data_IF_513333608110
#
_entry.id   IF_513333608110
#
_cell.length_a   1.000
_cell.length_b   1.000
_cell.length_c   1.000
_cell.angle_alpha   90.00
_cell.angle_beta   90.00
_cell.angle_gamma   90.00
#
_symmetry.space_group_name_H-M   'P 1'
#
loop_
_entity.id
_entity.type
_entity.pdbx_description
1 polymer ?
#
# COMPACT_ATOMS: atom_id res chain seq x y z
N UNK A 1 12.25 2.43 13.14
CA UNK A 1 14.26 2.05 13.40
C UNK A 1 15.02 1.90 12.27
N UNK A 2 16.35 2.63 12.20
CA UNK A 2 16.95 2.60 11.25
C UNK A 2 18.17 1.20 10.70
N UNK A 3 17.82 0.71 9.32
CA UNK A 3 17.73 -0.77 9.44
C UNK A 3 19.51 -0.51 9.38
N UNK A 4 20.18 -1.11 9.73
CA UNK A 4 21.80 -1.58 8.97
C UNK A 4 21.06 -2.71 7.90
N UNK A 5 21.65 -2.28 6.42
CA UNK A 5 21.49 -2.96 5.75
C UNK A 5 22.94 -3.00 5.26
N UNK A 6 23.93 -4.05 6.20
CA UNK A 6 25.29 -4.56 5.35
C UNK A 6 24.90 -5.51 4.62
N UNK A 7 24.87 -5.25 3.32
CA UNK A 7 25.01 -6.27 2.36
C UNK A 7 26.73 -6.46 1.81
N UNK A 8 27.67 -7.14 2.44
CA UNK A 8 28.69 -7.29 2.29
C UNK A 8 29.00 -7.70 0.64
N UNK A 9 29.31 -6.93 -0.25
CA UNK A 9 29.15 -7.65 -1.85
C UNK A 9 30.84 -8.36 -1.47
N UNK A 10 31.02 -10.06 -1.71
CA UNK A 10 32.26 -10.38 -2.42
C UNK A 10 33.60 -10.50 -1.71
N UNK A 11 33.74 -11.57 -0.82
CA UNK A 11 35.12 -11.40 -0.11
C UNK A 11 35.41 -12.80 -0.95
N UNK A 12 36.78 -12.66 -1.75
CA UNK A 12 37.49 -13.93 -2.02
C UNK A 12 38.51 -13.33 -1.23
N UNK A 13 38.35 -14.21 -0.04
CA UNK A 13 39.38 -14.43 0.77
C UNK A 13 40.03 -13.64 1.71
N UNK A 14 39.63 -13.60 3.15
CA UNK A 14 39.60 -12.75 4.26
C UNK A 14 41.03 -12.42 4.38
N UNK A 15 42.13 -12.07 3.89
CA UNK A 15 43.61 -11.93 4.07
C UNK A 15 43.87 -10.65 3.44
N UNK A 16 43.95 -9.53 3.80
CA UNK A 16 44.17 -8.13 3.04
C UNK A 16 43.60 -7.52 2.37
N UNK A 17 42.60 -6.75 2.55
CA UNK A 17 42.17 -5.18 2.07
C UNK A 17 42.49 -4.32 2.91
N UNK A 18 43.62 -3.74 3.15
CA UNK A 18 44.03 -2.85 3.86
C UNK A 18 44.33 -1.24 2.69
N UNK A 19 43.10 -0.71 3.12
CA UNK A 19 42.82 0.45 2.38
C UNK A 19 41.21 0.08 1.16
N UNK A 20 40.54 0.22 1.91
CA UNK A 20 39.02 0.37 1.13
C UNK A 20 38.78 2.17 0.79
N UNK A 21 39.01 2.78 -0.48
CA UNK A 21 39.52 3.88 -0.91
C UNK A 21 37.64 4.55 -1.23
N UNK A 22 36.58 3.47 -1.32
CA UNK A 22 35.58 3.68 -1.78
C UNK A 22 34.40 3.13 -1.61
N UNK A 23 33.24 2.81 -0.80
CA UNK A 23 32.22 1.82 -0.80
C UNK A 23 30.51 2.41 -1.03
N UNK A 24 29.88 1.85 -1.73
CA UNK A 24 28.84 2.24 -2.45
C UNK A 24 27.68 1.02 -1.88
N UNK A 25 26.62 1.74 -1.21
CA UNK A 25 25.81 0.95 -0.36
C UNK A 25 24.76 1.10 -1.49
N UNK A 26 23.97 0.31 -2.26
CA UNK A 26 22.85 -0.08 -2.74
C UNK A 26 21.85 -0.13 -1.81
N UNK A 27 20.66 0.66 -2.18
CA UNK A 27 19.39 0.48 -1.55
C UNK A 27 18.18 1.08 -2.18
N UNK A 28 16.99 0.40 -1.85
CA UNK A 28 15.91 0.50 -2.73
C UNK A 28 15.00 1.79 -1.18
N UNK A 29 15.21 1.92 -0.86
CA UNK A 29 14.42 2.58 0.32
C UNK A 29 14.81 3.56 0.35
N UNK A 30 14.02 4.37 -0.50
CA UNK A 30 13.91 5.68 -0.97
C UNK A 30 13.54 6.91 0.34
N UNK A 31 12.72 6.37 0.98
CA UNK A 31 12.63 6.78 2.40
C UNK A 31 13.77 7.32 3.39
N UNK A 32 14.53 6.03 3.63
CA UNK A 32 16.15 6.45 4.29
C UNK A 32 17.42 7.31 3.68
N UNK A 33 17.46 7.79 2.13
CA UNK A 33 17.81 8.51 1.38
C UNK A 33 17.27 9.91 1.90
N UNK A 34 15.56 9.58 1.91
CA UNK A 34 15.43 11.34 2.06
C UNK A 34 15.53 11.87 3.42
N UNK A 35 15.48 10.94 4.57
CA UNK A 35 15.80 11.33 5.85
C UNK A 35 16.97 11.16 6.45
N UNK A 36 17.89 10.67 5.53
CA UNK A 36 19.47 10.88 5.71
C UNK A 36 19.73 12.70 5.20
N UNK A 37 19.16 13.15 3.69
CA UNK A 37 19.53 14.41 3.67
C UNK A 37 18.95 15.37 4.48
N UNK A 38 17.71 15.41 5.33
CA UNK A 38 17.17 16.19 6.48
C UNK A 38 17.61 15.71 7.95
N UNK A 39 18.97 14.96 8.31
CA UNK A 39 19.80 14.84 9.42
C UNK A 39 18.89 14.22 10.58
N UNK A 40 17.66 13.43 10.03
CA UNK A 40 16.77 12.42 11.05
C UNK A 40 17.18 11.29 11.63
N UNK A 41 18.28 10.97 11.05
CA UNK A 41 19.08 9.45 11.12
C UNK A 41 20.56 9.66 12.02
N UNK A 42 20.27 9.69 13.12
CA UNK A 42 21.75 10.42 13.82
C UNK A 42 22.45 8.72 13.88
N UNK A 43 22.02 7.73 13.69
CA UNK A 43 22.55 6.64 14.34
C UNK A 43 22.99 5.77 13.13
N UNK A 44 22.20 5.86 11.80
CA UNK A 44 22.81 5.84 10.63
C UNK A 44 23.94 6.42 10.19
N UNK A 45 23.89 7.55 10.34
CA UNK A 45 25.06 8.86 10.36
C UNK A 45 26.62 8.36 10.89
N UNK A 46 26.10 8.10 12.31
CA UNK A 46 27.31 7.78 13.25
C UNK A 46 27.87 6.27 12.91
N UNK A 47 26.61 5.65 12.05
CA UNK A 47 27.51 4.35 11.44
C UNK A 47 28.43 4.42 10.23
N UNK A 48 27.80 4.68 9.63
CA UNK A 48 28.62 5.49 8.23
C UNK A 48 29.33 6.27 8.22
N UNK A 49 29.61 7.36 8.99
CA UNK A 49 31.11 8.19 9.66
C UNK A 49 32.20 7.25 9.99
N UNK A 50 31.75 6.04 11.39
CA UNK A 50 33.05 4.74 11.91
C UNK A 50 33.19 3.74 10.47
N UNK A 51 32.62 3.94 9.13
CA UNK A 51 32.93 2.91 8.08
C UNK A 51 34.59 3.95 7.85
N UNK A 52 35.37 3.20 7.77
CA UNK A 52 36.82 4.03 7.73
C UNK A 52 37.52 3.62 5.96
N UNK A 53 36.76 4.45 5.51
CA UNK A 53 36.85 4.40 3.57
C UNK A 53 36.95 5.69 3.32
N UNK A 54 37.57 6.09 2.23
CA UNK A 54 37.81 7.40 2.22
C UNK A 54 36.37 8.11 1.53
N UNK A 55 35.59 7.29 0.89
CA UNK A 55 34.15 7.96 0.72
C UNK A 55 32.87 6.74 0.59
N UNK A 56 32.07 7.38 1.09
CA UNK A 56 30.53 6.49 1.28
C UNK A 56 29.89 6.99 0.28
N UNK A 57 29.05 6.38 -0.20
CA UNK A 57 27.92 6.76 -1.46
C UNK A 57 26.63 5.56 -1.24
N UNK A 58 25.97 5.92 -0.84
CA UNK A 58 24.41 5.56 -0.85
C UNK A 58 23.74 5.67 -1.73
N UNK A 59 23.45 4.57 -3.15
CA UNK A 59 22.88 4.86 -4.32
C UNK A 59 21.07 4.25 -4.13
N UNK A 60 19.87 4.93 -4.10
CA UNK A 60 19.25 4.18 -4.64
C UNK A 60 19.24 3.52 -6.03
N UNK A 61 18.58 2.37 -5.93
CA UNK A 61 18.12 1.22 -7.01
C UNK A 61 16.44 0.94 -6.75
N UNK A 62 15.76 0.33 -7.54
CA UNK A 62 14.19 -0.15 -7.72
C UNK A 62 14.12 -1.71 -7.19
N UNK A 63 13.04 -1.48 -6.27
CA UNK A 63 12.80 -2.57 -6.05
C UNK A 63 11.83 -3.08 -6.92
N UNK A 64 12.56 -4.66 -6.51
CA UNK A 64 11.18 -5.91 -7.68
C UNK A 64 11.50 -6.04 -8.94
N UNK A 65 12.62 -5.77 -9.45
CA UNK A 65 13.15 -5.47 -10.97
C UNK A 65 14.05 -6.61 -10.94
N UNK A 66 14.25 -7.98 -10.71
CA UNK A 66 14.89 -8.84 -10.76
C UNK A 66 16.54 -8.86 -10.56
N UNK A 67 17.20 -7.33 -9.02
CA UNK A 67 18.40 -6.67 -8.89
C UNK A 67 18.94 -8.49 -8.08
N UNK A 68 19.47 -9.08 -8.48
CA UNK A 68 19.79 -10.25 -7.82
C UNK A 68 20.05 -10.13 -6.10
N UNK A 69 21.18 -9.32 -6.03
CA UNK A 69 21.66 -8.83 -4.30
C UNK A 69 20.58 -8.28 -3.87
N UNK A 70 19.80 -7.23 -4.26
CA UNK A 70 18.61 -6.67 -3.61
C UNK A 70 17.56 -7.63 -3.05
N UNK A 71 17.32 -8.75 -3.95
CA UNK A 71 16.48 -9.79 -3.55
C UNK A 71 16.64 -10.68 -2.58
N UNK A 72 17.89 -10.55 -2.94
CA UNK A 72 18.88 -12.21 -1.54
C UNK A 72 18.88 -11.21 -0.32
N UNK A 73 18.94 -9.96 -0.54
CA UNK A 73 19.04 -8.61 0.60
C UNK A 73 17.34 -8.91 1.33
N UNK A 74 16.61 -8.39 0.96
CA UNK A 74 15.14 -8.63 0.91
C UNK A 74 15.24 -9.94 2.23
N UNK A 75 14.96 -10.79 0.85
CA UNK A 75 14.71 -11.91 1.68
C UNK A 75 15.20 -12.56 2.43
N UNK A 76 16.75 -11.91 3.05
CA UNK A 76 17.50 -12.40 4.11
C UNK A 76 16.72 -10.90 5.34
N UNK A 77 15.97 -10.52 5.35
CA UNK A 77 15.62 -9.06 5.97
C UNK A 77 14.11 -9.75 6.32
N UNK A 78 13.71 -10.32 5.49
CA UNK A 78 12.42 -11.07 6.26
C UNK A 78 12.94 -12.14 7.04
N UNK A 79 13.74 -13.06 6.58
CA UNK A 79 13.93 -14.22 7.42
C UNK A 79 14.26 -13.31 8.81
N UNK A 80 15.23 -12.67 8.64
CA UNK A 80 15.51 -11.66 10.20
C UNK A 80 14.25 -11.34 10.94
N UNK A 81 13.62 -10.96 10.09
CA UNK A 81 12.42 -10.41 11.19
C UNK A 81 11.22 -11.49 11.35
N UNK A 82 11.61 -12.63 11.17
CA UNK A 82 11.18 -13.93 11.62
C UNK A 82 11.79 -14.60 12.74
N UNK A 83 12.87 -14.26 13.04
CA UNK A 83 13.62 -14.55 14.56
C UNK A 83 13.14 -13.99 15.76
N UNK A 84 13.69 -14.28 16.72
CA UNK A 84 12.98 -13.91 17.94
C UNK A 84 14.53 -12.57 18.18
N UNK A 85 14.15 -11.67 18.76
CA UNK A 85 14.41 -10.29 18.65
C UNK A 85 14.84 -9.90 19.98
N UNK A 86 15.87 -9.01 20.20
CA UNK A 86 15.85 -8.52 21.57
C UNK A 86 15.21 -7.52 21.86
N UNK A 87 14.58 -7.26 23.39
CA UNK A 87 13.37 -6.34 23.83
C UNK A 87 14.41 -4.86 23.49
N UNK A 88 13.84 -3.92 23.09
CA UNK A 88 14.11 -2.53 23.36
C UNK A 88 13.08 -1.61 22.95
N UNK A 89 13.28 -0.54 23.57
CA UNK A 89 12.04 0.59 23.37
C UNK A 89 11.93 0.90 22.58
N UNK A 90 10.63 0.50 21.98
CA UNK A 90 9.96 1.10 21.01
C UNK A 90 9.14 1.99 21.25
N UNK A 91 9.35 3.23 20.18
CA UNK A 91 7.96 4.19 20.18
C UNK A 91 6.58 3.74 20.09
N UNK A 92 5.67 4.75 20.84
CA UNK A 92 4.32 4.76 20.48
C UNK A 92 4.16 4.04 18.89
N UNK A 93 4.20 4.45 18.21
CA UNK A 93 4.14 4.38 16.82
C UNK A 93 4.25 3.18 16.16
N UNK A 94 5.44 2.69 16.65
CA UNK A 94 5.93 1.28 16.35
C UNK A 94 5.63 0.23 17.52
N UNK A 95 5.40 0.69 18.30
CA UNK A 95 4.09 -0.22 19.03
C UNK A 95 2.98 -0.88 19.00
N UNK A 96 2.26 0.46 18.12
CA UNK A 96 1.06 0.61 17.51
C UNK A 96 0.96 -0.24 16.08
N UNK A 97 1.92 -0.33 15.63
CA UNK A 97 2.47 -0.98 14.53
C UNK A 97 2.60 -2.45 15.10
N UNK A 98 3.10 -2.86 16.13
CA UNK A 98 3.52 -4.58 16.60
C UNK A 98 2.40 -4.82 17.01
N UNK A 99 1.31 -4.41 17.54
CA UNK A 99 0.17 -4.64 18.03
C UNK A 99 -0.57 -5.02 16.49
N UNK A 100 -1.14 -4.00 15.37
CA UNK A 100 -1.75 -4.33 14.76
C UNK A 100 -1.09 -5.44 14.04
N UNK A 101 0.16 -5.76 13.29
CA UNK A 101 0.74 -6.63 12.92
C UNK A 101 0.38 -8.03 13.83
N UNK A 102 -0.09 -8.25 15.16
CA UNK A 102 0.56 -9.46 15.91
C UNK A 102 -1.39 -10.08 15.47
N UNK A 103 -2.06 -8.72 15.30
CA UNK A 103 -3.55 -9.31 14.66
C UNK A 103 -3.94 -8.92 13.46
N UNK A 104 -2.65 -8.99 12.50
CA UNK A 104 -2.85 -9.32 11.21
C UNK A 104 -2.39 -10.38 10.95
N UNK A 105 -2.55 -11.59 11.88
CA UNK A 105 -2.43 -13.04 11.83
C UNK A 105 -4.04 -13.37 12.19
N UNK A 106 -4.91 -13.16 10.81
CA UNK A 106 -6.29 -13.48 10.55
C UNK A 106 -6.18 -14.78 10.94
N UNK A 107 -5.92 -15.87 12.04
CA UNK A 107 -6.73 -17.30 12.46
C UNK A 107 -8.06 -16.84 13.06
N UNK A 108 -8.84 -16.85 12.11
CA UNK A 108 -10.83 -16.89 12.06
C UNK A 108 -11.08 -17.69 13.06
N UNK A 109 -10.54 -18.99 13.21
CA UNK A 109 -10.67 -20.03 13.85
C UNK A 109 -10.18 -19.76 15.39
N UNK A 110 -10.06 -18.93 15.97
CA UNK A 110 -9.27 -19.02 17.36
C UNK A 110 -10.05 -17.71 18.11
N UNK A 111 -11.08 -17.40 17.12
CA UNK A 111 -12.13 -16.35 17.86
C UNK A 111 -13.17 -17.09 18.34
N UNK A 112 -13.57 -16.52 20.10
CA UNK A 112 -14.46 -17.32 21.03
C UNK A 112 -16.05 -17.38 20.10
N UNK A 113 -16.76 -18.38 19.99
CA UNK A 113 -18.24 -18.48 19.83
C UNK A 113 -19.16 -17.61 20.09
N UNK A 114 -18.90 -16.84 21.02
CA UNK A 114 -19.62 -15.56 21.41
C UNK A 114 -19.29 -14.31 20.37
N UNK A 115 -18.99 -14.41 19.08
CA UNK A 115 -19.20 -13.73 18.21
C UNK A 115 -20.17 -14.05 17.38
N UNK A 116 -21.12 -14.70 18.05
CA UNK A 116 -22.40 -14.85 16.97
C UNK A 116 -22.93 -14.05 16.45
N UNK A 117 -22.71 -12.95 16.16
CA UNK A 117 -22.97 -11.90 15.66
C UNK A 117 -22.26 -11.60 14.29
N UNK A 118 -21.03 -12.25 14.20
CA UNK A 118 -19.75 -11.65 13.29
C UNK A 118 -20.31 -12.41 12.33
N UNK A 119 -20.54 -12.04 11.24
CA UNK A 119 -20.48 -12.46 10.13
C UNK A 119 -19.95 -13.88 9.90
N UNK A 120 -20.44 -14.54 9.20
CA UNK A 120 -19.66 -16.11 8.56
C UNK A 120 -18.69 -15.96 8.06
N UNK A 121 -17.42 -16.99 7.72
CA UNK A 121 -16.57 -16.90 6.62
C UNK A 121 -16.97 -16.47 5.59
N UNK A 122 -18.30 -16.73 4.96
CA UNK A 122 -18.48 -16.96 3.36
C UNK A 122 -18.70 -14.80 3.52
N UNK A 123 -19.77 -14.71 4.65
CA UNK A 123 -20.71 -13.41 4.61
C UNK A 123 -19.30 -12.27 4.67
N UNK A 124 -18.13 -12.98 5.21
CA UNK A 124 -17.20 -11.63 5.68
C UNK A 124 -16.04 -11.86 3.95
N UNK A 125 -16.18 -13.06 3.52
CA UNK A 125 -15.18 -13.01 2.21
C UNK A 125 -16.08 -12.40 1.32
N UNK A 126 -17.47 -12.77 1.04
CA UNK A 126 -18.38 -11.67 0.10
C UNK A 126 -18.49 -10.19 0.52
N UNK A 127 -18.06 -9.85 1.68
CA UNK A 127 -17.81 -8.75 2.32
C UNK A 127 -16.43 -8.38 1.95
N UNK A 128 -15.38 -9.26 1.65
CA UNK A 128 -14.07 -8.56 0.90
C UNK A 128 -14.04 -8.80 -0.02
N UNK A 129 -14.58 -9.51 -0.81
CA UNK A 129 -14.69 -9.34 -2.68
C UNK A 129 -15.26 -8.62 -3.12
N UNK A 130 -16.49 -7.24 -2.15
CA UNK A 130 -17.00 -6.00 -2.29
C UNK A 130 -16.66 -5.20 -1.63
N UNK A 131 -15.50 -5.21 -1.05
CA UNK A 131 -14.49 -4.24 0.45
C UNK A 131 -13.66 -2.89 -1.18
N UNK A 132 -12.80 -3.98 -2.38
CA UNK A 132 -12.03 -2.85 -2.63
C UNK A 132 -12.54 -2.07 -3.59
N UNK A 133 -13.44 -2.52 -4.70
CA UNK A 133 -14.42 -1.58 -5.30
C UNK A 133 -15.15 -0.49 -4.38
N UNK A 134 -15.49 -0.64 -3.28
CA UNK A 134 -16.67 0.19 -2.55
C UNK A 134 -15.71 1.07 -1.41
N UNK A 135 -14.69 0.68 -1.06
CA UNK A 135 -13.63 1.59 -0.36
C UNK A 135 -12.76 2.29 -1.50
N UNK A 136 -12.22 1.98 -2.38
CA UNK A 136 -12.27 2.82 -4.08
C UNK A 136 -13.35 3.81 -3.80
N UNK A 137 -14.42 3.34 -4.31
CA UNK A 137 -15.40 5.06 -4.57
C UNK A 137 -15.13 5.65 -3.24
N UNK A 138 -15.31 5.51 -2.29
CA UNK A 138 -15.95 5.96 -0.86
C UNK A 138 -14.13 6.93 -1.07
N UNK A 139 -13.35 6.47 -0.92
CA UNK A 139 -12.03 7.17 -0.89
C UNK A 139 -11.84 8.38 -1.89
N UNK A 140 -12.35 7.92 -3.57
CA UNK A 140 -12.03 8.75 -4.22
C UNK A 140 -10.70 8.63 -4.36
N UNK A 141 -9.54 7.28 -4.23
CA UNK A 141 -8.27 6.78 -4.99
C UNK A 141 -9.11 6.02 -6.34
N UNK A 142 -10.12 6.65 -6.91
CA UNK A 142 -10.17 5.83 -8.47
C UNK A 142 -9.42 5.82 -9.87
N UNK A 143 -10.02 5.25 -10.53
CA UNK A 143 -9.68 5.96 -12.00
C UNK A 143 -10.57 6.24 -13.14
N UNK A 144 -11.42 7.29 -12.50
CA UNK A 144 -12.50 8.20 -12.77
C UNK A 144 -11.54 9.74 -13.01
N UNK A 145 -12.26 10.20 -14.54
CA UNK A 145 -11.06 11.46 -15.01
C UNK A 145 -10.84 12.74 -13.88
N UNK A 146 -11.91 12.27 -13.00
CA UNK A 146 -11.69 13.54 -12.28
C UNK A 146 -10.52 12.93 -11.32
N UNK A 147 -10.05 11.95 -10.73
CA UNK A 147 -8.83 12.07 -9.90
C UNK A 147 -7.35 11.13 -10.79
N UNK A 148 -7.86 11.54 -11.91
CA UNK A 148 -7.05 10.75 -12.95
C UNK A 148 -6.02 12.34 -13.28
N UNK A 149 -7.11 13.24 -13.98
CA UNK A 149 -6.79 14.36 -13.74
C UNK A 149 -6.63 15.56 -12.47
N UNK A 150 -6.65 15.23 -11.38
CA UNK A 150 -6.44 16.22 -10.30
C UNK A 150 -5.46 15.88 -9.30
N UNK A 151 -4.70 14.39 -9.33
CA UNK A 151 -4.26 13.72 -8.49
C UNK A 151 -2.90 12.95 -9.74
N UNK A 152 -3.63 12.08 -10.14
CA UNK A 152 -2.48 11.25 -11.21
C UNK A 152 -1.62 12.11 -12.59
N UNK A 153 -2.25 13.08 -12.74
CA UNK A 153 -1.91 13.80 -14.14
C UNK A 153 -1.83 13.09 -15.29
N UNK A 154 -2.51 12.26 -15.64
CA UNK A 154 -2.30 11.49 -16.68
C UNK A 154 -3.27 11.26 -17.80
N UNK A 155 -4.49 12.23 -17.33
CA UNK A 155 -5.26 12.65 -18.54
C UNK A 155 -5.75 14.17 -18.25
N UNK A 156 -5.68 14.57 -19.47
CA UNK A 156 -6.11 16.23 -19.58
C UNK A 156 -7.45 17.32 -19.42
N UNK A 157 -8.15 15.84 -18.58
CA UNK A 157 -9.41 17.00 -18.69
C UNK A 157 -10.47 15.96 -17.58
N UNK A 158 -10.70 16.46 -16.66
CA UNK A 158 -11.77 16.06 -15.24
C UNK A 158 -12.79 15.13 -15.69
N UNK A 159 -13.34 16.12 -17.33
CA UNK A 159 -14.83 15.65 -17.65
C UNK A 159 -15.24 14.72 -17.62
N UNK A 160 -16.35 13.97 -17.77
CA UNK A 160 -17.08 12.66 -18.06
C UNK A 160 -17.11 12.67 -19.54
N UNK A 161 -17.62 11.93 -20.07
CA UNK A 161 -17.28 11.89 -21.67
C UNK A 161 -19.03 12.16 -22.17
N UNK A 162 -20.25 12.31 -20.97
CA UNK A 162 -21.25 12.83 -20.86
C UNK A 162 -21.65 13.75 -21.38
N UNK A 163 -20.40 14.78 -20.93
CA UNK A 163 -19.91 16.51 -21.13
C UNK A 163 -21.11 17.10 -20.17
N UNK A 164 -21.64 16.62 -19.21
CA UNK A 164 -22.84 17.49 -18.46
C UNK A 164 -21.73 18.08 -17.05
N UNK A 165 -20.64 16.50 -16.22
CA UNK A 165 -19.81 17.17 -14.93
C UNK A 165 -18.63 16.14 -14.97
N UNK A 166 -17.57 16.79 -14.13
CA UNK A 166 -16.44 15.94 -13.87
C UNK A 166 -17.01 14.39 -13.49
N UNK A 167 -16.11 14.05 -14.24
CA UNK A 167 -16.39 11.99 -14.18
C UNK A 167 -16.02 11.70 -12.68
N UNK A 168 -16.53 11.77 -11.62
CA UNK A 168 -16.58 11.53 -10.08
C UNK A 168 -17.26 10.34 -9.82
N UNK A 169 -16.57 9.79 -8.57
CA UNK A 169 -18.05 8.66 -8.05
C UNK A 169 -19.54 9.45 -7.95
N UNK A 170 -19.62 10.16 -7.55
CA UNK A 170 -21.03 10.91 -6.98
C UNK A 170 -22.07 10.82 -8.69
N UNK A 171 -21.04 11.18 -10.07
CA UNK A 171 -21.57 11.67 -10.95
C UNK A 171 -21.90 10.68 -11.77
N UNK A 172 -21.22 9.56 -11.50
CA UNK A 172 -21.07 8.10 -12.16
C UNK A 172 -22.18 7.28 -11.52
N UNK A 173 -22.75 7.25 -10.18
CA UNK A 173 -23.37 6.66 -9.19
C UNK A 173 -25.18 7.12 -9.47
N UNK A 174 -25.07 8.21 -9.33
CA UNK A 174 -26.39 9.22 -9.13
C UNK A 174 -26.88 10.08 -11.00
N UNK A 175 -26.05 10.88 -11.81
CA UNK A 175 -26.47 11.29 -12.60
C UNK A 175 -25.85 11.39 -13.93
N UNK A 176 -24.92 10.45 -14.10
CA UNK A 176 -24.18 10.48 -15.61
C UNK A 176 -25.28 9.37 -16.37
N UNK A 177 -25.65 10.59 -17.92
CA UNK A 177 -26.86 10.02 -18.43
C UNK A 177 -26.22 8.81 -19.11
N UNK A 178 -24.92 8.46 -19.33
CA UNK A 178 -24.30 7.47 -20.02
C UNK A 178 -24.52 5.85 -19.38
N UNK A 179 -25.27 6.47 -17.81
CA UNK A 179 -25.17 5.02 -17.15
C UNK A 179 -26.75 5.31 -17.02
N UNK A 180 -27.53 5.39 -17.36
CA UNK A 180 -28.93 5.73 -16.72
C UNK A 180 -29.61 4.36 -16.49
N UNK A 181 -29.84 4.14 -18.10
CA UNK A 181 -30.65 2.61 -18.40
C UNK A 181 -29.72 1.79 -17.70
N UNK A 182 -28.90 1.54 -17.17
CA UNK A 182 -27.87 0.68 -16.27
C UNK A 182 -28.21 1.17 -14.92
N UNK A 183 -28.31 1.90 -14.64
CA UNK A 183 -28.73 2.45 -13.04
C UNK A 183 -30.51 2.11 -12.80
N UNK A 184 -31.30 2.14 -13.73
CA UNK A 184 -32.96 1.82 -13.69
C UNK A 184 -32.98 0.52 -13.74
N UNK A 185 -31.65 -0.14 -14.49
CA UNK A 185 -32.01 -1.72 -14.35
C UNK A 185 -31.57 -2.61 -12.95
N UNK A 186 -30.34 -1.75 -12.48
CA UNK A 186 -30.31 -2.52 -11.10
C UNK A 186 -30.89 -1.30 -9.81
N UNK A 187 -31.39 -0.24 -9.87
CA UNK A 187 -31.78 0.37 -9.06
C UNK A 187 -33.70 0.51 -9.32
N UNK A 188 -34.47 -0.39 -9.17
CA UNK A 188 -35.53 -0.04 -9.15
C UNK A 188 -35.90 1.30 -8.65
N UNK A 189 -35.89 2.06 -8.01
CA UNK A 189 -36.28 3.11 -6.95
C UNK A 189 -35.43 4.06 -6.48
N UNK A 190 -35.18 5.11 -6.23
CA UNK A 190 -34.09 6.40 -6.22
C UNK A 190 -33.49 5.76 -5.10
N UNK A 191 -32.65 5.71 -4.90
CA UNK A 191 -31.22 4.93 -3.83
C UNK A 191 -30.50 6.07 -3.78
N UNK A 192 -30.37 6.69 -2.44
CA UNK A 192 -29.38 7.87 -2.07
C UNK A 192 -27.96 7.26 -1.96
N UNK A 193 -27.02 8.25 -2.90
CA UNK A 193 -25.61 7.93 -2.86
C UNK A 193 -24.52 7.27 -1.41
N UNK A 194 -25.40 7.54 -0.51
CA UNK A 194 -24.71 7.03 0.98
C UNK A 194 -25.71 5.90 1.36
N UNK A 195 -26.53 5.36 0.50
CA UNK A 195 -26.74 4.17 1.06
C UNK A 195 -25.72 3.10 -0.37
N UNK A 196 -25.80 3.73 -1.36
CA UNK A 196 -24.74 2.87 -2.44
C UNK A 196 -23.57 2.83 -2.06
N UNK A 197 -22.96 3.70 -1.42
CA UNK A 197 -21.51 3.56 -0.78
C UNK A 197 -21.61 3.20 0.03
N UNK A 198 -22.67 3.19 1.22
CA UNK A 198 -22.20 2.93 2.88
C UNK A 198 -23.54 1.94 3.55
N UNK A 199 -24.22 1.57 2.36
CA UNK A 199 -25.34 1.14 2.79
C UNK A 199 -25.26 -0.67 3.60
N UNK A 200 -25.98 -1.50 3.31
CA UNK A 200 -26.03 -2.68 3.74
C UNK A 200 -25.44 -4.03 2.43
N UNK A 201 -24.80 -4.76 3.22
CA UNK A 201 -23.70 -6.03 1.45
C UNK A 201 -24.85 -5.87 0.62
N UNK A 202 -26.13 -6.11 0.36
CA UNK A 202 -26.95 -6.15 -0.96
C UNK A 202 -26.64 -5.03 -1.53
N UNK A 203 -27.05 -3.82 -1.08
CA UNK A 203 -26.84 -1.90 -1.36
C UNK A 203 -25.44 -2.51 -2.53
N UNK A 204 -24.31 -2.75 -1.43
CA UNK A 204 -22.61 -2.50 -1.64
C UNK A 204 -22.76 -3.40 -3.36
N UNK A 205 -23.07 -4.66 -2.91
CA UNK A 205 -23.56 -5.60 -3.92
C UNK A 205 -23.93 -4.89 -5.38
N UNK A 206 -24.91 -4.11 -5.16
CA UNK A 206 -25.60 -3.73 -6.60
C UNK A 206 -24.89 -2.57 -7.19
N UNK A 207 -23.93 -1.80 -6.37
CA UNK A 207 -22.72 -0.50 -6.61
C UNK A 207 -21.98 -1.26 -7.40
N UNK A 208 -21.51 -2.56 -6.99
CA UNK A 208 -19.92 -3.60 -7.39
C UNK A 208 -20.72 -3.80 -8.72
N UNK A 209 -21.99 -4.36 -8.88
CA UNK A 209 -22.36 -4.91 -10.48
C UNK A 209 -23.06 -3.74 -11.19
N UNK A 210 -23.04 -2.77 -10.47
CA UNK A 210 -23.32 -1.19 -11.51
C UNK A 210 -21.82 -1.17 -12.22
N UNK A 211 -20.67 -1.07 -10.94
CA UNK A 211 -19.73 -0.55 -12.07
C UNK A 211 -18.82 -1.82 -12.77
N UNK A 212 -19.08 -2.66 -12.14
CA UNK A 212 -18.27 -3.89 -13.55
C UNK A 212 -19.10 -4.13 -14.94
N UNK A 213 -20.81 -3.42 -14.63
CA UNK A 213 -21.39 -4.07 -16.07
C UNK A 213 -21.21 -2.23 -16.69
N UNK A 214 -20.33 -1.23 -15.89
CA UNK A 214 -20.15 0.02 -16.68
C UNK A 214 -18.85 -0.26 -17.77
N UNK A 215 -17.89 -1.33 -17.44
CA UNK A 215 -16.90 -1.55 -17.90
C UNK A 215 -15.73 -0.41 -17.64
N UNK A 216 -16.06 0.34 -16.83
CA UNK A 216 -15.29 1.70 -15.96
C UNK A 216 -14.10 0.69 -15.07
N UNK A 217 -12.38 0.91 -15.73
CA UNK A 217 -11.51 1.05 -14.45
C UNK A 217 -11.89 1.52 -13.23
N UNK A 218 -12.34 1.46 -12.15
CA UNK A 218 -12.40 1.97 -10.94
C UNK A 218 -11.71 1.75 -9.94
#
# INVERSE_FOLDING_TARGET
MMKKPLLMLHTPSINKIDNITQVVFLTDVLSVLQALKNDKLRQLQQALYNIKSLTTVIQWIPSHCGVWGNEQADKLAKYGAEQQQEENPVCFTEMTTIIKSLFNIRDWNLLPDTVAAAPTLEEFRARLASVPWTQILRTGHNRLNQHLHKVMKVVPSPMCPCGEAEQDTAHLLQSCKIHQALRDKIWHSETPLKEKLYGPVDALQKTIRFVEETGIQV
#
